data_IF_975970057511
#
_entry.id   IF_975970057511
#
_cell.length_a   1.000
_cell.length_b   1.000
_cell.length_c   1.000
_cell.angle_alpha   90.00
_cell.angle_beta   90.00
_cell.angle_gamma   90.00
#
_symmetry.space_group_name_H-M   'P 1'
#
loop_
_entity.id
_entity.type
_entity.pdbx_description
1 polymer ?
#
# COMPACT_ATOMS: atom_id res chain seq x y z
N UNK A 1 -19.14 29.30 -2.45
CA UNK A 1 -18.65 29.53 -1.59
C UNK A 1 -17.13 29.40 -1.81
N UNK A 2 -16.37 30.39 -0.82
CA UNK A 2 -14.60 30.17 -0.86
C UNK A 2 -14.47 29.06 -0.31
N UNK A 3 -13.19 28.37 -0.71
CA UNK A 3 -12.40 27.39 -0.62
C UNK A 3 -11.63 27.23 0.35
N UNK A 4 -11.46 27.16 2.16
CA UNK A 4 -10.89 27.38 2.77
C UNK A 4 -9.94 26.40 3.10
N UNK A 5 -8.13 26.25 2.22
CA UNK A 5 -7.55 25.28 2.40
C UNK A 5 -6.13 25.72 3.59
N UNK A 6 -5.92 24.80 4.73
CA UNK A 6 -4.96 25.28 5.90
C UNK A 6 -3.34 25.49 4.86
N UNK A 7 -3.15 24.24 4.49
CA UNK A 7 -2.02 24.02 3.76
C UNK A 7 -1.60 25.40 3.11
N UNK A 8 -2.58 25.48 2.40
CA UNK A 8 -2.34 26.73 1.20
C UNK A 8 -2.15 27.52 2.05
N UNK A 9 -2.94 28.05 3.09
CA UNK A 9 -2.58 29.66 3.38
C UNK A 9 -1.37 29.47 4.76
N UNK A 10 -0.99 28.41 4.88
CA UNK A 10 0.31 28.33 5.57
C UNK A 10 1.67 28.27 5.18
N UNK A 11 1.65 27.84 3.85
CA UNK A 11 2.73 27.59 2.75
C UNK A 11 2.73 29.03 2.42
N UNK A 12 1.51 29.88 2.03
CA UNK A 12 1.67 31.24 1.33
C UNK A 12 2.32 32.32 2.30
N UNK A 13 1.67 31.85 3.67
CA UNK A 13 2.26 32.93 4.95
C UNK A 13 3.26 32.71 5.48
N UNK A 14 4.37 31.62 4.82
CA UNK A 14 5.86 31.50 5.19
C UNK A 14 7.03 31.53 3.50
N UNK A 15 5.71 31.94 2.89
CA UNK A 15 6.78 31.76 0.93
C UNK A 15 7.22 30.65 0.89
N UNK A 16 6.19 29.07 1.51
CA UNK A 16 6.70 27.82 0.99
C UNK A 16 6.06 27.82 -0.60
N UNK A 17 7.18 27.27 -1.54
CA UNK A 17 6.43 26.56 -2.53
C UNK A 17 6.13 25.28 -2.15
N UNK A 18 4.80 25.40 -2.84
CA UNK A 18 4.44 23.98 -3.17
C UNK A 18 5.04 23.09 -4.21
N UNK A 19 5.54 22.90 -4.89
CA UNK A 19 6.78 21.78 -5.32
C UNK A 19 8.03 21.58 -4.90
N UNK A 20 8.74 22.18 -4.20
CA UNK A 20 9.78 22.52 -2.90
C UNK A 20 9.20 21.11 -1.96
N UNK A 21 7.91 21.93 -1.28
CA UNK A 21 7.73 20.68 -0.70
C UNK A 21 7.51 19.44 -1.18
N UNK A 22 7.05 19.21 -2.08
CA UNK A 22 7.12 18.07 -2.90
C UNK A 22 8.04 17.35 -3.10
N UNK A 23 9.24 18.18 -3.60
CA UNK A 23 10.73 17.67 -3.82
C UNK A 23 10.79 17.10 -2.77
N UNK A 24 10.97 17.70 -1.65
CA UNK A 24 11.56 17.83 -0.48
C UNK A 24 10.48 16.27 0.18
N UNK A 25 9.61 16.05 -0.39
CA UNK A 25 9.17 15.15 0.46
C UNK A 25 9.26 13.92 -0.37
N UNK A 26 9.63 13.69 -1.65
CA UNK A 26 10.15 12.40 -2.15
C UNK A 26 11.75 12.37 -1.99
N UNK A 27 12.36 13.83 -2.34
CA UNK A 27 14.16 13.66 -2.27
C UNK A 27 14.48 13.04 -0.56
N UNK A 28 13.61 13.07 0.53
CA UNK A 28 13.76 12.62 2.10
C UNK A 28 12.88 11.40 1.88
N UNK A 29 12.59 10.58 1.23
CA UNK A 29 11.52 9.28 1.62
C UNK A 29 13.09 8.60 1.59
N UNK A 30 13.75 7.13 2.25
CA UNK A 30 14.11 6.72 2.36
C UNK A 30 13.93 5.59 1.83
N UNK A 31 13.90 5.40 0.63
CA UNK A 31 13.95 3.29 -0.12
C UNK A 31 14.82 2.50 0.31
N UNK A 32 14.61 1.23 0.02
CA UNK A 32 15.21 0.18 0.25
C UNK A 32 16.19 -0.05 -1.11
N UNK A 33 17.81 -0.15 -0.86
CA UNK A 33 18.45 -0.78 -1.94
C UNK A 33 18.01 -1.39 -3.21
N UNK A 34 17.94 -1.01 -4.26
CA UNK A 34 17.45 -2.13 -5.27
C UNK A 34 17.98 -3.66 -5.15
N UNK A 35 19.25 -3.92 -5.11
CA UNK A 35 19.63 -5.39 -5.19
C UNK A 35 19.40 -5.90 -3.89
N UNK A 36 19.57 -5.47 -2.45
CA UNK A 36 18.48 -5.98 -1.73
C UNK A 36 17.25 -6.11 -1.89
N UNK A 37 16.20 -5.17 -2.33
CA UNK A 37 14.92 -5.37 -2.74
C UNK A 37 14.77 -6.80 -3.46
N UNK A 38 15.57 -6.89 -4.81
CA UNK A 38 15.27 -8.34 -5.48
C UNK A 38 15.30 -9.65 -4.49
N UNK A 39 16.34 -9.40 -3.61
CA UNK A 39 16.53 -10.43 -2.96
C UNK A 39 15.51 -11.51 -2.08
N UNK A 40 15.23 -10.08 -1.07
CA UNK A 40 13.77 -10.36 -0.10
C UNK A 40 12.71 -10.50 -1.34
N UNK A 41 12.51 -9.96 -1.99
CA UNK A 41 11.07 -10.19 -2.73
C UNK A 41 11.05 -11.65 -3.51
N UNK A 42 12.08 -12.55 -3.61
CA UNK A 42 12.61 -13.53 -4.21
C UNK A 42 11.94 -14.48 -2.38
N UNK A 43 12.54 -14.16 -1.73
CA UNK A 43 12.14 -14.55 -0.20
C UNK A 43 10.99 -14.74 -0.09
N UNK A 44 10.32 -13.36 -0.03
CA UNK A 44 8.68 -13.82 0.17
C UNK A 44 7.52 -14.39 -0.46
N UNK A 45 7.73 -14.17 -2.24
CA UNK A 45 7.25 -15.32 -3.16
C UNK A 45 7.27 -16.64 -2.97
N UNK A 46 8.74 -17.15 -2.18
CA UNK A 46 9.10 -18.87 -1.61
C UNK A 46 8.49 -18.84 -0.51
N UNK A 47 8.37 -18.08 0.69
CA UNK A 47 7.90 -18.31 1.71
C UNK A 47 6.14 -18.36 1.74
N UNK A 48 5.29 -17.60 0.57
CA UNK A 48 4.22 -17.45 0.52
C UNK A 48 3.76 -18.88 -0.41
N UNK A 49 4.71 -19.36 -0.76
CA UNK A 49 4.34 -20.34 -2.03
C UNK A 49 4.38 -21.79 -1.38
N UNK A 50 5.41 -21.57 -0.62
CA UNK A 50 6.01 -23.13 -0.01
C UNK A 50 5.50 -22.99 1.62
N UNK A 51 4.61 -22.31 2.12
CA UNK A 51 3.69 -22.44 3.67
C UNK A 51 4.89 -22.16 4.54
N UNK A 52 5.84 -20.98 4.61
CA UNK A 52 6.61 -19.98 5.22
C UNK A 52 5.57 -19.25 6.21
N UNK A 53 6.00 -18.78 7.23
CA UNK A 53 5.47 -17.50 7.70
C UNK A 53 5.97 -16.07 7.20
N UNK A 54 4.61 -15.65 7.21
CA UNK A 54 3.99 -14.41 6.30
C UNK A 54 3.71 -13.52 7.26
N UNK A 55 3.23 -12.63 7.34
CA UNK A 55 2.43 -11.29 7.67
C UNK A 55 1.69 -10.25 7.08
N UNK A 56 0.71 -9.95 7.35
CA UNK A 56 -0.65 -8.91 6.92
C UNK A 56 -1.02 -8.08 7.96
N UNK A 57 -1.24 -7.17 7.78
CA UNK A 57 -2.02 -6.16 8.77
C UNK A 57 -3.41 -6.31 8.80
N UNK A 58 -3.87 -6.34 10.16
CA UNK A 58 -5.21 -6.75 10.55
C UNK A 58 -6.44 -6.35 9.97
N UNK A 59 -7.21 -6.89 9.52
CA UNK A 59 -8.87 -6.23 8.67
C UNK A 59 -9.98 -6.64 9.52
N UNK A 60 -10.79 -5.06 9.43
CA UNK A 60 -11.67 -4.48 9.80
C UNK A 60 -11.50 -4.46 11.79
N UNK A 61 -12.66 -3.63 12.24
CA UNK A 61 -12.65 -2.97 13.43
C UNK A 61 -12.05 -4.29 14.66
N UNK A 62 -11.06 -3.62 15.22
CA UNK A 62 -10.41 -4.86 16.02
C UNK A 62 -9.48 -6.08 15.61
N UNK A 63 -9.07 -5.86 14.06
CA UNK A 63 -8.76 -7.14 13.56
C UNK A 63 -10.10 -8.31 13.24
N UNK A 64 -11.04 -8.27 13.57
CA UNK A 64 -11.52 -9.12 13.78
C UNK A 64 -12.17 -9.81 12.40
N UNK A 65 -11.86 -8.64 11.38
CA UNK A 65 -11.63 -9.72 9.70
C UNK A 65 -10.78 -10.42 9.15
N UNK A 66 -9.62 -10.15 10.03
CA UNK A 66 -8.60 -10.79 9.51
C UNK A 66 -8.50 -12.66 8.87
N UNK A 67 -9.69 -13.81 9.79
CA UNK A 67 -10.07 -14.71 9.70
C UNK A 67 -9.84 -14.86 7.87
N UNK A 68 -11.08 -13.88 7.24
CA UNK A 68 -11.26 -13.91 5.61
C UNK A 68 -10.23 -13.84 4.97
N UNK A 69 -8.80 -12.94 5.39
CA UNK A 69 -7.67 -13.15 4.43
C UNK A 69 -6.93 -14.31 4.67
N UNK A 70 -7.09 -14.94 6.47
CA UNK A 70 -5.86 -16.24 6.26
C UNK A 70 -6.52 -17.43 5.77
N UNK A 71 -8.18 -17.25 5.53
CA UNK A 71 -8.66 -18.57 4.74
C UNK A 71 -8.64 -18.54 3.45
N UNK A 72 -8.50 -17.42 3.42
CA UNK A 72 -8.57 -17.11 1.46
C UNK A 72 -6.90 -17.44 1.43
N UNK A 73 -5.53 -16.85 1.83
CA UNK A 73 -4.48 -17.13 1.84
C UNK A 73 -4.26 -19.07 1.78
N UNK A 74 -4.92 -18.97 2.92
CA UNK A 74 -5.25 -20.94 3.45
C UNK A 74 -5.35 -21.84 1.42
N UNK A 75 -6.59 -20.62 1.07
CA UNK A 75 -7.65 -21.71 -0.13
C UNK A 75 -6.48 -21.87 -1.55
N UNK A 76 -6.12 -20.02 -1.25
CA UNK A 76 -4.96 -20.17 -2.75
C UNK A 76 -3.76 -20.63 -2.64
N UNK A 77 -2.90 -20.69 -1.85
CA UNK A 77 -1.62 -20.79 -1.62
C UNK A 77 -1.35 -22.23 -0.58
N UNK A 78 -2.27 -22.83 0.00
CA UNK A 78 -2.20 -23.83 0.94
C UNK A 78 -1.10 -23.36 1.85
N UNK A 79 -1.20 -21.98 2.43
CA UNK A 79 0.02 -21.13 3.26
C UNK A 79 -0.66 -21.07 4.54
N UNK A 80 -0.83 -21.68 5.36
CA UNK A 80 -1.31 -22.00 7.00
C UNK A 80 -0.53 -21.37 7.61
N UNK A 81 0.48 -20.48 7.46
CA UNK A 81 1.57 -19.93 8.30
C UNK A 81 1.37 -18.30 8.25
N UNK A 82 0.24 -17.85 7.21
CA UNK A 82 0.19 -16.59 7.35
C UNK A 82 -0.12 -15.69 8.62
N UNK A 83 0.06 -15.15 9.19
CA UNK A 83 -0.34 -14.58 10.40
C UNK A 83 -0.76 -12.63 10.43
N UNK A 84 -1.70 -12.55 11.36
CA UNK A 84 -1.58 -11.20 11.87
C UNK A 84 -0.53 -10.39 12.34
N UNK A 85 0.35 -9.16 11.50
CA UNK A 85 1.17 -8.24 12.20
C UNK A 85 1.06 -7.69 14.07
N UNK A 86 1.26 -8.48 14.45
CA UNK A 86 1.03 -7.92 16.31
C UNK A 86 0.51 -6.33 16.17
N UNK A 87 1.23 -5.15 15.74
CA UNK A 87 1.01 -3.89 15.72
C UNK A 87 0.37 -3.21 14.45
N UNK A 88 -0.02 -4.35 13.55
CA UNK A 88 0.04 -3.59 11.75
C UNK A 88 1.29 -3.16 11.72
N UNK A 89 2.48 -2.86 11.75
CA UNK A 89 3.49 -2.35 11.03
C UNK A 89 4.73 -3.00 11.64
N UNK A 90 4.68 -4.15 12.62
CA UNK A 90 6.23 -4.43 12.84
C UNK A 90 7.19 -5.01 11.99
N UNK A 91 6.54 -5.80 11.23
CA UNK A 91 7.21 -6.56 9.98
C UNK A 91 7.76 -5.48 9.07
N UNK A 92 7.05 -4.76 8.28
CA UNK A 92 7.38 -3.73 7.56
C UNK A 92 8.77 -2.81 8.54
N UNK A 93 8.34 -2.62 9.84
CA UNK A 93 9.76 -1.72 10.12
C UNK A 93 11.23 -2.45 10.26
N UNK A 94 10.81 -3.94 10.43
CA UNK A 94 12.00 -4.93 10.57
C UNK A 94 12.95 -4.83 9.32
N UNK A 95 11.86 -5.38 7.94
CA UNK A 95 12.22 -5.01 6.77
C UNK A 95 13.06 -3.69 6.41
N UNK A 96 12.47 -2.91 6.04
CA UNK A 96 12.91 -1.51 6.14
C UNK A 96 13.91 -1.35 7.10
N UNK A 97 14.38 -1.41 8.28
CA UNK A 97 15.08 -1.38 9.18
C UNK A 97 16.52 -1.93 8.87
N UNK A 98 16.40 -3.39 8.37
CA UNK A 98 17.55 -3.98 7.94
C UNK A 98 17.91 -3.35 6.79
N UNK A 99 16.98 -3.25 5.67
CA UNK A 99 17.78 -3.12 4.28
C UNK A 99 18.18 -2.01 4.36
N UNK A 100 17.84 -0.71 5.22
CA UNK A 100 18.58 0.49 4.72
C UNK A 100 19.22 0.61 5.95
N UNK A 101 20.00 -0.10 7.53
CA UNK A 101 20.80 0.79 8.00
C UNK A 101 19.66 1.37 9.26
N UNK A 102 18.78 1.91 8.80
CA UNK A 102 18.38 3.03 9.95
C UNK A 102 17.25 2.54 10.93
N UNK A 103 16.98 2.74 12.02
CA UNK A 103 16.25 2.39 13.01
C UNK A 103 16.18 3.21 13.76
N UNK A 104 14.77 3.85 13.86
CA UNK A 104 13.51 4.46 14.24
C UNK A 104 14.16 4.99 16.08
N UNK A 105 14.14 5.99 16.38
CA UNK A 105 14.73 6.94 17.55
C UNK A 105 15.95 6.19 18.49
N UNK A 106 17.05 6.33 16.90
CA UNK A 106 18.26 5.87 17.09
C UNK A 106 19.12 6.47 16.51
N UNK A 107 18.96 6.75 15.69
CA UNK A 107 19.68 7.27 13.91
C UNK A 107 18.80 7.53 13.10
N UNK A 108 17.53 7.68 12.65
CA UNK A 108 16.56 7.76 12.21
C UNK A 108 15.17 8.67 13.30
N UNK A 109 15.12 9.61 13.10
CA UNK A 109 14.06 10.67 13.65
C UNK A 109 13.16 11.39 13.09
N UNK A 110 11.76 11.83 13.40
CA UNK A 110 10.66 12.03 12.10
C UNK A 110 10.33 11.50 11.27
N UNK A 111 10.47 9.98 10.90
CA UNK A 111 10.57 8.87 10.01
C UNK A 111 9.19 8.81 10.51
N UNK A 112 8.48 7.98 9.37
CA UNK A 112 7.42 6.88 9.48
C UNK A 112 7.34 5.67 8.34
N UNK A 113 7.15 4.40 8.97
CA UNK A 113 7.18 3.04 7.66
C UNK A 113 5.58 3.65 7.01
N UNK A 114 6.01 3.91 5.98
CA UNK A 114 4.78 3.84 5.08
C UNK A 114 4.67 2.42 3.72
N UNK A 115 3.79 2.24 3.14
CA UNK A 115 3.19 1.04 2.18
C UNK A 115 2.77 1.91 1.20
N UNK A 116 3.57 1.92 0.13
CA UNK A 116 3.58 3.17 -1.01
C UNK A 116 2.11 2.86 -1.70
N UNK A 117 1.82 1.85 -2.18
CA UNK A 117 0.82 1.37 -3.09
C UNK A 117 -0.89 1.14 -2.20
N UNK A 118 -0.04 1.04 -0.63
CA UNK A 118 -1.18 0.79 0.35
C UNK A 118 -1.38 -0.74 0.65
N UNK A 119 -2.79 -1.29 0.25
CA UNK A 119 -2.93 -2.79 0.02
C UNK A 119 -2.18 -3.69 1.18
N UNK A 120 -2.35 -3.23 2.23
CA UNK A 120 -1.47 -4.10 3.59
C UNK A 120 -2.25 -5.50 4.10
N UNK A 121 -3.64 -5.82 3.43
CA UNK A 121 -3.64 -7.22 3.68
C UNK A 121 -3.40 -8.23 2.51
N UNK A 122 -2.81 -7.85 1.56
CA UNK A 122 -2.38 -8.33 0.72
C UNK A 122 -1.03 -9.44 1.03
N UNK A 123 -0.83 -10.71 1.17
CA UNK A 123 0.19 -11.15 1.54
C UNK A 123 1.29 -11.01 0.66
N UNK A 124 1.44 -10.56 -0.72
CA UNK A 124 2.49 -9.86 -1.46
C UNK A 124 2.71 -9.23 -1.25
N UNK A 125 2.09 -7.71 -0.65
CA UNK A 125 2.51 -6.28 -0.50
C UNK A 125 2.58 -6.01 0.93
N UNK A 126 2.27 -6.30 1.66
CA UNK A 126 2.27 -6.14 3.39
C UNK A 126 3.86 -5.79 3.29
N UNK A 127 4.67 -7.14 3.32
CA UNK A 127 6.53 -7.57 3.44
C UNK A 127 6.96 -6.95 2.05
N UNK A 128 6.33 -6.33 1.14
CA UNK A 128 7.32 -6.41 0.02
C UNK A 128 8.16 -5.03 0.12
N UNK A 129 9.72 -5.69 0.12
CA UNK A 129 10.40 -4.48 0.86
C UNK A 129 10.39 -3.10 -0.94
N UNK A 130 9.65 -3.14 -1.85
CA UNK A 130 9.58 -2.27 -2.96
C UNK A 130 8.15 -1.62 -2.47
N UNK A 131 7.50 -2.19 -1.63
CA UNK A 131 6.22 -1.42 -1.28
C UNK A 131 6.84 -0.74 0.02
N UNK A 132 7.25 -0.84 0.61
CA UNK A 132 7.73 -0.45 1.82
C UNK A 132 8.89 1.23 2.05
N UNK A 133 8.42 2.28 2.59
CA UNK A 133 9.23 3.29 2.64
C UNK A 133 9.28 4.15 4.14
N UNK A 134 10.29 4.76 4.17
CA UNK A 134 10.49 5.61 5.76
C UNK A 134 10.32 7.31 4.98
N UNK A 135 9.23 7.76 4.87
CA UNK A 135 8.85 8.74 4.88
C UNK A 135 8.40 9.76 6.24
N UNK A 136 9.32 10.76 5.82
CA UNK A 136 9.12 12.32 6.72
C UNK A 136 7.65 12.31 7.40
N UNK A 137 7.73 12.39 8.68
CA UNK A 137 6.28 12.41 9.30
C UNK A 137 5.92 13.91 8.71
N UNK A 138 6.55 14.92 8.52
CA UNK A 138 5.81 16.39 7.69
C UNK A 138 5.54 16.03 6.72
N UNK A 139 5.73 15.23 5.95
CA UNK A 139 4.85 14.57 4.62
C UNK A 139 3.68 13.66 4.72
N UNK A 140 3.66 12.86 6.06
CA UNK A 140 2.56 12.34 6.26
C UNK A 140 1.72 12.42 5.92
N UNK A 141 0.61 13.67 6.09
CA UNK A 141 -0.72 14.12 5.84
C UNK A 141 -0.72 14.01 4.28
N UNK A 142 0.02 13.87 3.45
CA UNK A 142 -0.13 13.78 2.07
C UNK A 142 0.05 12.60 1.87
N UNK A 143 0.40 11.44 2.12
CA UNK A 143 0.12 10.46 1.95
C UNK A 143 -1.08 9.35 2.17
N UNK A 144 -1.40 10.43 3.16
CA UNK A 144 -1.90 8.87 4.20
C UNK A 144 -3.79 9.59 3.87
N UNK A 145 -5.14 9.34 4.26
CA UNK A 145 -6.48 9.57 3.81
C UNK A 145 -6.91 10.74 4.98
N UNK A 146 -5.79 11.39 5.79
CA UNK A 146 -5.95 12.39 6.71
C UNK A 146 -6.47 13.96 5.90
N UNK A 147 -5.52 14.13 4.84
CA UNK A 147 -5.87 14.92 4.39
C UNK A 147 -6.71 14.77 2.80
N UNK A 148 -7.30 15.75 2.67
CA UNK A 148 -7.99 15.86 1.11
C UNK A 148 -8.05 16.92 0.42
N UNK A 149 -8.22 17.04 -0.94
CA UNK A 149 -8.05 17.67 -1.49
C UNK A 149 -7.23 17.48 -2.57
N UNK A 150 -6.27 18.98 -3.48
CA UNK A 150 -6.05 18.46 -4.74
C UNK A 150 -4.36 18.77 -4.02
N UNK A 151 -3.70 18.95 -3.12
CA UNK A 151 -2.54 18.87 -2.74
C UNK A 151 -2.36 17.52 -1.96
N UNK A 152 -2.64 16.64 -1.59
CA UNK A 152 -2.24 15.41 -1.60
C UNK A 152 -2.32 14.58 -2.77
N UNK A 153 -3.15 14.61 -3.28
CA UNK A 153 -3.54 14.20 -4.68
C UNK A 153 -2.27 14.36 -6.08
N UNK A 154 -2.00 15.52 -6.01
CA UNK A 154 -0.44 16.01 -6.86
C UNK A 154 0.70 15.23 -6.13
N UNK A 155 0.59 15.44 -5.13
CA UNK A 155 2.03 14.46 -4.13
C UNK A 155 2.11 13.12 -4.46
N UNK A 156 0.67 12.27 -4.15
CA UNK A 156 0.66 10.91 -4.40
C UNK A 156 0.83 10.43 -5.95
N UNK A 157 0.46 11.32 -6.97
CA UNK A 157 0.90 11.25 -8.23
C UNK A 157 2.27 11.35 -8.84
N UNK A 158 3.08 12.01 -7.91
CA UNK A 158 4.54 11.96 -7.81
C UNK A 158 5.21 11.66 -7.41
N UNK A 159 4.83 10.88 -5.76
CA UNK A 159 5.49 9.94 -5.39
C UNK A 159 5.58 8.59 -5.71
N UNK A 160 3.94 8.31 -6.39
CA UNK A 160 3.87 6.69 -7.31
C UNK A 160 4.63 6.71 -8.25
N UNK A 161 4.68 7.28 -9.30
CA UNK A 161 5.48 7.82 -10.62
C UNK A 161 7.25 7.60 -10.19
N UNK A 162 8.16 8.38 -9.15
CA UNK A 162 8.60 8.54 -8.63
C UNK A 162 8.84 6.98 -8.01
N UNK A 163 8.68 6.44 -7.40
CA UNK A 163 8.62 5.54 -7.13
C UNK A 163 8.13 3.91 -7.52
N UNK A 164 7.57 3.94 -9.00
CA UNK A 164 7.34 3.27 -9.80
C UNK A 164 8.45 3.14 -11.05
N UNK A 165 9.32 4.64 -10.83
CA UNK A 165 10.33 4.49 -12.12
C UNK A 165 11.64 3.56 -11.51
N UNK A 166 11.57 3.44 -10.11
CA UNK A 166 12.28 2.58 -9.48
C UNK A 166 11.80 1.14 -9.62
N UNK A 167 11.09 0.80 -9.12
CA UNK A 167 10.54 -0.58 -8.79
C UNK A 167 9.77 -0.95 -10.03
N UNK A 168 9.48 -0.36 -11.00
CA UNK A 168 8.73 -1.20 -12.08
C UNK A 168 9.01 -2.72 -11.88
N UNK A 169 10.41 -3.20 -12.00
CA UNK A 169 10.46 -4.99 -12.92
C UNK A 169 9.54 -5.24 -11.39
N UNK A 170 9.37 -4.88 -9.84
CA UNK A 170 8.88 -5.72 -9.44
C UNK A 170 7.44 -5.37 -9.46
N UNK A 171 6.82 -4.57 -9.72
CA UNK A 171 5.26 -3.73 -9.46
C UNK A 171 5.15 -4.71 -11.10
N UNK A 172 5.41 -5.01 -12.05
CA UNK A 172 5.15 -5.59 -13.38
C UNK A 172 5.20 -7.23 -12.86
N UNK A 173 5.94 -7.94 -12.35
CA UNK A 173 6.28 -8.73 -11.72
C UNK A 173 4.87 -9.10 -10.47
N UNK A 174 4.63 -8.24 -10.13
CA UNK A 174 3.26 -8.61 -9.29
C UNK A 174 2.18 -8.70 -9.54
N UNK A 175 2.08 -7.55 -10.51
CA UNK A 175 0.70 -7.42 -11.65
C UNK A 175 0.40 -8.51 -12.36
N UNK A 176 1.53 -9.42 -12.91
CA UNK A 176 1.51 -10.72 -14.10
C UNK A 176 1.39 -11.82 -12.52
N UNK A 177 1.29 -11.52 -11.67
CA UNK A 177 1.27 -13.00 -10.65
C UNK A 177 -0.04 -12.68 -10.05
N UNK A 178 -0.65 -11.28 -9.76
CA UNK A 178 -2.23 -11.29 -8.99
C UNK A 178 -2.87 -11.40 -10.39
N UNK A 179 -2.63 -10.90 -11.57
CA UNK A 179 -3.83 -11.18 -12.65
C UNK A 179 -3.71 -13.58 -13.14
N UNK A 180 -2.89 -13.59 -12.06
CA UNK A 180 -3.20 -15.20 -12.55
C UNK A 180 -4.94 -15.87 -12.35
N UNK A 181 -5.30 -16.31 -13.40
CA UNK A 181 -6.82 -16.61 -13.47
C UNK A 181 -6.84 -17.97 -12.44
N UNK A 182 -5.91 -18.60 -11.91
CA UNK A 182 -6.16 -19.35 -10.55
C UNK A 182 -6.25 -18.63 -9.55
N UNK A 183 -5.28 -17.77 -9.81
CA UNK A 183 -5.43 -16.52 -8.52
C UNK A 183 -7.24 -16.12 -8.35
N UNK A 184 -7.80 -15.70 -9.36
CA UNK A 184 -8.60 -15.00 -9.51
C UNK A 184 -10.00 -15.67 -9.21
N UNK A 185 -9.90 -16.97 -10.04
CA UNK A 185 -10.94 -17.32 -9.94
C UNK A 185 -10.96 -18.30 -8.38
N UNK A 186 -9.99 -18.87 -7.64
CA UNK A 186 -9.48 -19.19 -6.53
C UNK A 186 -10.53 -17.94 -5.48
N UNK A 187 -10.15 -16.99 -5.70
CA UNK A 187 -10.75 -15.40 -4.95
C UNK A 187 -12.28 -15.74 -4.83
N UNK A 188 -12.94 -16.52 -6.26
CA UNK A 188 -14.15 -15.88 -6.40
C UNK A 188 -14.82 -17.69 -5.60
N UNK A 189 -14.37 -18.54 -5.66
CA UNK A 189 -14.53 -19.71 -5.27
C UNK A 189 -14.40 -19.70 -4.01
N UNK A 190 -13.88 -18.86 -2.91
CA UNK A 190 -13.74 -18.61 -1.68
C UNK A 190 -14.67 -17.80 -1.51
N UNK A 191 -15.17 -16.78 -1.86
CA UNK A 191 -16.23 -15.83 -1.37
C UNK A 191 -17.63 -16.39 -1.54
N UNK A 192 -17.65 -17.28 -2.85
CA UNK A 192 -18.57 -18.22 -2.82
C UNK A 192 -18.77 -19.47 -1.58
N UNK A 193 -17.60 -19.40 -1.25
CA UNK A 193 -17.85 -20.86 -0.32
C UNK A 193 -18.16 -20.38 1.01
N UNK A 194 -17.70 -18.73 1.68
CA UNK A 194 -17.95 -18.26 2.78
C UNK A 194 -19.67 -17.57 2.74
N UNK A 195 -19.90 -17.17 1.35
CA UNK A 195 -21.36 -16.37 1.48
C UNK A 195 -22.61 -17.82 1.95
N UNK A 196 -22.20 -19.25 1.25
CA UNK A 196 -23.11 -20.32 1.56
C UNK A 196 -22.85 -20.82 2.96
N UNK A 197 -21.65 -20.59 3.45
CA UNK A 197 -21.48 -20.89 4.87
C UNK A 197 -22.53 -19.94 5.67
N UNK A 198 -22.30 -18.65 5.92
CA UNK A 198 -22.58 -17.93 6.63
C UNK A 198 -23.82 -16.70 6.34
N UNK A 199 -24.42 -17.34 5.55
CA UNK A 199 -25.83 -16.97 5.25
C UNK A 199 -25.66 -15.58 4.30
N UNK A 200 -24.58 -14.77 3.83
CA UNK A 200 -24.40 -13.56 3.15
C UNK A 200 -24.46 -12.29 3.95
N UNK A 201 -23.28 -12.76 5.58
CA UNK A 201 -23.28 -11.47 6.17
C UNK A 201 -23.17 -10.08 5.58
N UNK A 202 -23.24 -8.81 6.00
CA UNK A 202 -23.03 -7.95 6.01
C UNK A 202 -21.22 -7.72 6.02
N UNK A 203 -20.50 -8.06 7.09
CA UNK A 203 -19.25 -8.68 6.94
C UNK A 203 -18.56 -9.33 5.71
N UNK A 204 -19.25 -10.18 5.09
CA UNK A 204 -19.01 -11.32 3.80
C UNK A 204 -19.00 -10.43 2.70
N UNK A 205 -19.61 -9.78 2.54
CA UNK A 205 -20.59 -8.55 1.43
C UNK A 205 -19.14 -7.66 1.48
N UNK A 206 -19.23 -7.09 2.72
CA UNK A 206 -17.54 -6.20 2.59
C UNK A 206 -16.31 -6.66 2.45
N UNK A 207 -16.61 -7.90 2.83
CA UNK A 207 -14.90 -8.44 2.54
C UNK A 207 -14.76 -8.76 0.94
N UNK A 208 -15.87 -8.88 0.50
CA UNK A 208 -16.02 -9.42 -0.91
C UNK A 208 -15.46 -7.66 -1.60
N UNK A 209 -15.97 -6.65 -0.92
CA UNK A 209 -15.33 -5.76 -1.69
C UNK A 209 -14.10 -5.41 -1.53
N UNK A 210 -13.71 -4.86 -1.04
CA UNK A 210 -12.14 -4.92 -0.02
C UNK A 210 -11.12 -5.60 -1.00
N UNK A 211 -11.61 -7.09 -0.60
CA UNK A 211 -10.75 -8.38 -1.55
C UNK A 211 -10.34 -7.83 -2.84
N UNK A 212 -11.16 -7.48 -3.01
CA UNK A 212 -10.97 -7.34 -5.05
C UNK A 212 -10.48 -5.97 -5.04
N UNK A 213 -10.48 -4.96 -4.33
CA UNK A 213 -9.64 -3.78 -4.83
C UNK A 213 -8.12 -4.57 -3.77
N UNK A 214 -8.00 -4.92 -2.89
CA UNK A 214 -6.61 -5.50 -2.14
C UNK A 214 -6.30 -6.65 -2.96
N UNK A 215 -6.58 -7.12 -3.76
CA UNK A 215 -5.26 -8.32 -4.43
C UNK A 215 -5.82 -8.02 -5.66
N UNK A 216 -5.94 -6.69 -6.29
CA UNK A 216 -6.11 -5.83 -7.53
C UNK A 216 -4.43 -5.69 -7.94
N UNK A 217 -4.08 -5.82 -9.49
CA UNK A 217 -2.88 -4.59 -10.19
C UNK A 217 -2.78 -3.43 -8.98
N UNK A 218 -1.44 -3.08 -9.67
CA UNK A 218 -1.03 -1.75 -8.63
C UNK A 218 -1.05 -1.16 -10.99
N UNK A 219 -1.84 0.17 -10.78
CA UNK A 219 -1.60 0.92 -12.23
C UNK A 219 -0.26 1.65 -11.98
N UNK A 220 0.63 1.38 -12.89
CA UNK A 220 1.66 2.29 -12.94
C UNK A 220 1.11 3.35 -14.27
N UNK A 221 1.42 4.27 -13.34
CA UNK A 221 0.69 5.93 -14.59
C UNK A 221 2.33 5.89 -15.50
N UNK A 222 2.51 5.78 -16.30
CA UNK A 222 3.37 5.80 -17.09
C UNK A 222 3.36 7.04 -17.88
N UNK A 223 3.08 8.11 -17.26
CA UNK A 223 2.54 9.31 -18.36
C UNK A 223 3.37 10.45 -17.54
N UNK A 224 4.55 11.14 -17.81
CA UNK A 224 5.18 12.45 -18.34
C UNK A 224 4.12 12.69 -19.42
N UNK A 225 3.09 13.08 -19.62
CA UNK A 225 2.39 13.80 -20.52
C UNK A 225 1.25 14.83 -19.74
N UNK A 226 0.99 15.89 -19.94
CA UNK A 226 -0.08 16.59 -19.48
C UNK A 226 -1.05 16.11 -19.90
N UNK A 227 -2.00 15.77 -19.01
CA UNK A 227 -3.60 15.49 -19.13
C UNK A 227 -4.20 16.71 -19.35
N UNK A 228 -4.56 17.31 -20.38
CA UNK A 228 -5.69 18.34 -20.41
C UNK A 228 -6.83 17.80 -19.82
N UNK A 229 -7.08 18.29 -19.09
CA UNK A 229 -8.43 18.02 -18.48
C UNK A 229 -9.37 17.81 -18.89
N UNK A 230 -10.24 16.83 -19.31
CA UNK A 230 -11.82 17.23 -19.41
C UNK A 230 -12.63 17.41 -18.22
N UNK A 231 -13.68 18.56 -18.66
CA UNK A 231 -14.49 18.82 -16.95
C UNK A 231 -15.50 17.94 -16.73
N UNK A 232 -15.08 17.60 -15.59
CA UNK A 232 -16.17 16.44 -14.34
C UNK A 232 -16.42 17.63 -13.91
N UNK A 233 -17.92 18.02 -14.29
CA UNK A 233 -18.72 18.63 -13.67
C UNK A 233 -19.15 18.08 -12.35
N UNK A 234 -19.48 18.88 -10.81
CA UNK A 234 -19.95 18.46 -9.61
C UNK A 234 -20.71 18.01 -9.60
N UNK A 235 -20.93 16.40 -9.04
CA UNK A 235 -22.53 16.17 -8.84
C UNK A 235 -22.54 15.96 -7.39
N UNK A 236 -23.46 16.82 -6.88
CA UNK A 236 -23.82 16.99 -5.01
C UNK A 236 -24.77 15.76 -5.31
N UNK A 237 -24.45 14.94 -4.11
CA UNK A 237 -25.36 14.19 -3.47
C UNK A 237 -24.73 13.81 -2.27
#
# INVERSE_FOLDING_TARGET
>A
MEILDSYERFMAKFNINKEDLYQFGISETILPPIDLVAQNWEDLKKRIFNNGDVKIRGYGRDAKGTEFYLGLYKHLFNNTNVKKDATNNIEPQKIISRLTGYKRNRNLFNYQVSHIFGKTKNIFLFEAPWNIALVPKLIDPFTGHETKGVWPIEYQEKFYSYSSEIYKEFIEEYNHLISDTNIIEGITDYIDNIKKQTAMSKEVLQFERDVIGELSIIEISLTCSPKTSPDRELEIW
#
